data_IF_254600563541
#
_entry.id   IF_254600563541
#
_cell.length_a   1.000
_cell.length_b   1.000
_cell.length_c   1.000
_cell.angle_alpha   90.00
_cell.angle_beta   90.00
_cell.angle_gamma   90.00
#
_symmetry.space_group_name_H-M   'P 1'
#
loop_
_entity.id
_entity.type
_entity.pdbx_description
1 polymer ?
#
# COMPACT_ATOMS: atom_id res chain seq x y z
N UNK A 1 -3.65 15.34 -0.37
CA UNK A 1 -3.25 14.07 -0.91
C UNK A 1 -2.21 13.91 -2.20
N UNK A 2 -1.00 13.70 -2.63
CA UNK A 2 -0.78 12.75 -3.96
C UNK A 2 -0.77 12.12 -4.41
N UNK A 3 -0.86 10.95 -5.18
CA UNK A 3 -0.48 9.54 -5.20
C UNK A 3 0.28 9.91 -6.71
N UNK A 4 1.37 8.78 -7.08
CA UNK A 4 2.05 8.28 -8.31
C UNK A 4 1.95 7.11 -8.62
N UNK A 5 2.50 6.93 -9.60
CA UNK A 5 2.31 5.05 -9.85
C UNK A 5 3.40 5.21 -10.71
N UNK A 6 4.15 3.85 -10.84
CA UNK A 6 4.97 3.72 -11.67
C UNK A 6 5.72 2.02 -12.06
N UNK A 7 5.29 1.30 -13.18
CA UNK A 7 6.17 0.15 -13.35
C UNK A 7 7.17 -0.03 -13.67
N UNK A 8 7.62 -1.52 -12.13
CA UNK A 8 9.01 -1.71 -11.89
C UNK A 8 9.92 -2.53 -12.69
N UNK A 9 10.55 -2.87 -12.98
CA UNK A 9 11.25 -4.14 -14.16
C UNK A 9 10.74 -5.36 -13.48
N UNK A 10 10.88 -5.48 -11.89
CA UNK A 10 10.36 -6.85 -11.96
C UNK A 10 9.03 -6.97 -11.39
N UNK A 11 8.44 -6.33 -12.37
CA UNK A 11 6.62 -6.70 -12.62
C UNK A 11 6.15 -6.40 -11.54
N UNK A 12 6.52 -5.32 -10.34
CA UNK A 12 5.92 -4.59 -9.33
C UNK A 12 5.82 -3.53 -9.73
N UNK A 13 4.20 -2.91 -9.47
CA UNK A 13 3.83 -1.43 -9.24
C UNK A 13 4.34 -0.70 -8.21
N UNK A 14 4.65 0.26 -8.48
CA UNK A 14 4.78 1.54 -7.25
C UNK A 14 3.99 2.77 -6.85
N UNK A 15 3.44 2.37 -6.05
CA UNK A 15 2.59 3.44 -5.69
C UNK A 15 2.94 3.98 -4.55
N UNK A 16 3.36 5.36 -4.90
CA UNK A 16 3.78 6.68 -4.17
C UNK A 16 3.22 7.51 -3.42
N UNK A 17 2.72 7.85 -2.15
CA UNK A 17 1.58 8.40 -1.64
C UNK A 17 2.50 9.67 -0.85
N UNK A 18 2.16 10.52 -1.39
CA UNK A 18 2.23 12.20 -0.19
C UNK A 18 1.61 12.82 0.31
N UNK A 19 1.46 13.14 2.04
CA UNK A 19 0.09 14.33 2.29
C UNK A 19 -0.28 13.66 3.27
N UNK A 20 -1.10 13.81 4.13
CA UNK A 20 -2.25 13.63 5.18
C UNK A 20 -2.76 12.73 4.68
N UNK A 21 -3.26 11.80 5.28
CA UNK A 21 -4.05 10.56 4.56
C UNK A 21 -5.26 10.40 5.71
N UNK A 22 -5.95 12.07 5.36
CA UNK A 22 -7.17 11.85 6.28
C UNK A 22 -8.64 11.42 5.51
N UNK A 23 -9.81 12.49 6.19
CA UNK A 23 -10.70 12.10 4.85
C UNK A 23 -10.95 12.92 3.57
N UNK A 24 -9.85 14.57 3.94
CA UNK A 24 -9.79 14.76 2.30
C UNK A 24 -8.91 14.01 1.65
N UNK A 25 -7.83 13.59 2.01
CA UNK A 25 -6.89 13.39 1.58
C UNK A 25 -6.90 11.41 0.97
N UNK A 26 -7.84 11.01 1.48
CA UNK A 26 -8.67 9.82 1.19
C UNK A 26 -9.60 10.18 -0.21
N UNK A 27 -10.65 11.00 -0.27
CA UNK A 27 -11.25 11.84 -1.09
C UNK A 27 -10.30 11.97 -2.72
N UNK A 28 -9.39 12.59 -2.14
CA UNK A 28 -8.67 13.28 -3.56
C UNK A 28 -7.59 12.03 -3.96
N UNK A 29 -7.62 10.96 -3.56
CA UNK A 29 -6.84 9.44 -4.40
C UNK A 29 -7.13 8.39 -4.46
N UNK A 30 -8.85 8.56 -3.88
CA UNK A 30 -9.67 7.11 -3.59
C UNK A 30 -10.08 6.52 -5.11
N UNK A 31 -10.31 7.63 -6.08
CA UNK A 31 -10.85 6.81 -6.96
C UNK A 31 -9.05 6.10 -7.90
N UNK A 32 -8.68 6.88 -7.86
CA UNK A 32 -7.71 6.31 -8.61
C UNK A 32 -6.29 5.04 -8.15
N UNK A 33 -6.23 5.56 -6.35
CA UNK A 33 -6.34 4.15 -5.98
C UNK A 33 -6.71 3.25 -5.79
N UNK A 34 -7.97 3.00 -5.77
CA UNK A 34 -9.03 1.86 -6.40
C UNK A 34 -9.11 1.47 -7.59
N UNK A 35 -9.02 2.39 -8.73
CA UNK A 35 -8.76 1.69 -9.98
C UNK A 35 -7.13 0.62 -9.99
N UNK A 36 -5.99 1.43 -9.46
CA UNK A 36 -4.78 1.14 -9.55
C UNK A 36 -4.45 -0.44 -8.79
N UNK A 37 -5.42 -0.71 -7.68
CA UNK A 37 -5.59 -1.97 -6.87
C UNK A 37 -6.65 -3.15 -6.50
N UNK A 38 -7.34 -2.45 -7.83
CA UNK A 38 -9.20 -3.13 -7.98
C UNK A 38 -9.01 -4.01 -9.00
N UNK A 39 -8.96 -3.28 -9.71
CA UNK A 39 -8.88 -3.77 -11.64
C UNK A 39 -8.27 -4.84 -12.23
N UNK A 40 -6.48 -4.95 -11.71
CA UNK A 40 -6.25 -6.21 -11.98
C UNK A 40 -5.35 -6.84 -10.85
N UNK A 41 -4.86 -8.20 -11.70
CA UNK A 41 -4.18 -9.20 -10.31
C UNK A 41 -2.68 -8.70 -10.53
N UNK A 42 -2.07 -7.90 -9.47
CA UNK A 42 -1.17 -7.17 -9.66
C UNK A 42 -0.22 -7.28 -8.24
N UNK A 43 1.33 -6.50 -8.21
CA UNK A 43 2.17 -7.50 -7.02
C UNK A 43 2.05 -5.30 -6.84
N UNK A 44 1.31 -4.57 -5.51
CA UNK A 44 1.77 -3.33 -5.62
C UNK A 44 2.56 -2.98 -4.25
N UNK A 45 3.76 -2.22 -4.50
CA UNK A 45 4.32 -1.71 -3.25
C UNK A 45 3.75 -0.26 -2.94
N UNK A 46 3.57 0.08 -2.18
CA UNK A 46 2.85 1.33 -1.87
C UNK A 46 4.25 2.15 -0.56
N UNK A 47 4.38 2.84 -1.51
CA UNK A 47 5.72 3.77 -0.31
C UNK A 47 4.70 4.77 0.91
N UNK A 48 4.64 4.86 1.51
CA UNK A 48 4.24 5.32 2.58
C UNK A 48 4.80 6.57 3.12
N UNK A 49 6.66 6.48 2.64
CA UNK A 49 7.29 7.44 4.13
C UNK A 49 6.78 9.04 3.70
N UNK A 50 6.68 9.42 2.68
CA UNK A 50 6.02 10.44 2.66
C UNK A 50 4.83 11.09 3.08
N UNK A 51 4.04 10.29 3.53
CA UNK A 51 2.39 10.00 4.71
C UNK A 51 2.96 10.72 6.19
N UNK A 52 2.64 12.26 6.08
CA UNK A 52 2.34 12.63 7.53
C UNK A 52 1.88 12.88 8.27
N UNK A 53 0.55 11.96 8.23
CA UNK A 53 -0.54 10.91 9.04
C UNK A 53 -1.63 10.33 8.92
N UNK A 54 -2.01 9.45 9.58
CA UNK A 54 -2.61 8.89 8.95
C UNK A 54 -3.75 8.47 9.47
N UNK A 55 -5.10 8.60 9.01
CA UNK A 55 -6.31 8.58 9.94
C UNK A 55 -7.20 6.97 9.85
N UNK A 56 -8.28 7.05 10.29
CA UNK A 56 -8.69 5.41 10.05
C UNK A 56 -9.20 5.28 8.90
N UNK A 57 -9.41 6.33 8.24
CA UNK A 57 -10.41 5.84 6.92
C UNK A 57 -9.30 5.58 5.81
N UNK A 58 -8.02 6.45 5.74
CA UNK A 58 -6.86 6.13 5.11
C UNK A 58 -6.73 4.06 5.81
N UNK A 59 -6.74 3.94 6.87
CA UNK A 59 -6.63 2.36 7.24
C UNK A 59 -7.32 1.46 6.57
N UNK A 60 -8.78 2.00 6.56
CA UNK A 60 -9.68 0.93 5.83
C UNK A 60 -9.53 1.26 4.40
N UNK A 61 -8.93 2.20 4.06
CA UNK A 61 -8.76 2.31 2.19
C UNK A 61 -7.87 0.91 1.66
N UNK A 62 -6.60 0.67 2.61
CA UNK A 62 -5.40 0.08 2.47
C UNK A 62 -5.48 -1.10 2.69
N UNK A 63 -6.80 -1.34 3.90
CA UNK A 63 -7.09 -3.05 3.72
C UNK A 63 -8.10 -3.28 2.96
N UNK A 64 -9.18 -2.72 2.61
CA UNK A 64 -9.95 -2.83 1.31
C UNK A 64 -9.11 -3.04 0.28
N UNK A 65 -8.33 -1.98 -0.18
CA UNK A 65 -7.77 -2.64 -1.09
C UNK A 65 -6.70 -3.86 -1.41
N UNK A 66 -5.94 -4.01 -0.19
CA UNK A 66 -5.42 -4.90 0.04
C UNK A 66 -5.85 -6.42 -0.29
N UNK A 67 -7.63 -6.64 0.33
CA UNK A 67 -8.24 -8.03 0.39
C UNK A 67 -8.66 -7.93 -1.04
N UNK A 68 -9.28 -6.63 -1.48
CA UNK A 68 -9.45 -6.97 -3.17
C UNK A 68 -8.08 -7.41 -3.65
N UNK A 69 -7.01 -6.81 -3.59
CA UNK A 69 -5.61 -8.10 -4.55
C UNK A 69 -5.79 -9.39 -3.88
N UNK A 70 -5.87 -9.71 -2.94
CA UNK A 70 -5.47 -10.96 -2.61
C UNK A 70 -6.62 -11.70 -3.04
N UNK A 71 -8.14 -11.53 -3.10
CA UNK A 71 -9.06 -12.29 -3.41
C UNK A 71 -8.31 -12.33 -5.24
N UNK A 72 -7.99 -11.63 -6.06
CA UNK A 72 -7.63 -11.51 -7.00
C UNK A 72 -6.15 -12.59 -7.87
N UNK A 73 -5.85 -13.33 -6.39
CA UNK A 73 -4.08 -13.17 -6.57
C UNK A 73 -2.84 -12.74 -6.68
N UNK A 74 -3.39 -11.03 -6.30
CA UNK A 74 -1.97 -10.42 -6.23
C UNK A 74 -2.11 -10.20 -4.35
N UNK A 75 -1.19 -9.22 -4.08
CA UNK A 75 -0.52 -8.34 -3.07
C UNK A 75 -0.34 -7.41 -2.74
N UNK A 76 -0.45 -6.76 -1.70
CA UNK A 76 -0.13 -5.44 -1.15
C UNK A 76 1.52 -5.17 -0.35
N UNK A 77 2.21 -4.64 -0.31
CA UNK A 77 3.37 -3.99 1.01
C UNK A 77 3.14 -3.03 1.31
N UNK A 78 3.62 -2.28 2.06
CA UNK A 78 3.56 -1.07 2.60
C UNK A 78 5.43 -0.63 2.47
N UNK A 79 6.05 0.57 2.38
CA UNK A 79 7.14 1.18 2.42
C UNK A 79 7.40 2.18 2.92
N UNK A 80 8.32 2.44 4.71
CA UNK A 80 8.87 3.08 4.76
C UNK A 80 7.92 3.62 5.80
N UNK A 81 7.13 3.65 6.54
CA UNK A 81 6.31 4.06 7.54
C UNK A 81 7.24 5.15 7.95
N UNK A 82 6.68 6.44 8.21
CA UNK A 82 7.35 7.23 9.44
C UNK A 82 6.80 6.48 10.89
N UNK A 83 8.10 6.61 12.01
CA UNK A 83 7.52 6.26 13.36
C UNK A 83 6.10 6.30 13.38
N UNK A 84 5.22 7.64 13.39
CA UNK A 84 4.16 8.08 13.92
C UNK A 84 2.93 7.29 12.99
N UNK A 85 3.34 7.44 12.20
CA UNK A 85 2.14 6.51 10.82
C UNK A 85 2.52 4.59 11.30
N UNK A 86 3.61 4.67 11.49
CA UNK A 86 4.55 2.62 11.84
C UNK A 86 3.69 2.36 13.05
N UNK A 87 3.26 3.14 14.22
CA UNK A 87 2.74 2.93 15.18
C UNK A 87 1.51 2.94 14.94
N UNK A 88 0.52 3.82 14.17
CA UNK A 88 -0.89 3.45 13.77
C UNK A 88 -1.07 2.75 13.35
N UNK A 89 -0.01 2.10 12.82
CA UNK A 89 -0.61 0.77 11.74
C UNK A 89 -0.35 -0.19 12.71
N UNK A 90 0.69 -0.61 13.09
CA UNK A 90 0.90 -1.27 14.08
C UNK A 90 -0.18 -1.56 15.30
N UNK A 91 -0.40 -0.79 15.63
CA UNK A 91 -1.88 -0.48 16.71
C UNK A 91 -2.91 -1.09 15.95
N UNK A 92 -3.66 -0.67 14.68
CA UNK A 92 -4.34 -1.02 14.06
C UNK A 92 -4.32 -2.84 14.06
N UNK A 93 -3.05 -3.57 13.89
CA UNK A 93 -3.24 -4.95 13.01
C UNK A 93 -2.80 -4.95 12.16
N UNK A 94 -2.35 -3.84 11.39
CA UNK A 94 -2.34 -3.97 9.66
C UNK A 94 -0.61 -4.76 9.30
N UNK A 95 0.01 -4.97 9.91
CA UNK A 95 1.54 -5.63 9.79
C UNK A 95 1.28 -7.56 9.52
N UNK A 96 -0.49 -7.74 10.05
CA UNK A 96 -1.05 -8.86 9.85
C UNK A 96 -1.52 -9.63 8.63
N UNK A 97 -2.04 -8.14 7.89
CA UNK A 97 -2.87 -8.16 6.74
C UNK A 97 -1.66 -7.85 5.87
N UNK A 98 -1.27 -6.69 5.85
CA UNK A 98 -0.17 -5.87 4.88
C UNK A 98 1.07 -5.64 5.12
N UNK A 99 1.90 -6.61 4.89
CA UNK A 99 3.43 -6.58 5.16
C UNK A 99 4.33 -5.35 4.78
N UNK A 100 5.07 -5.00 6.00
CA UNK A 100 5.54 -3.79 5.79
C UNK A 100 6.58 -3.61 6.06
N UNK A 101 7.58 -2.99 4.90
CA UNK A 101 9.01 -3.10 4.63
C UNK A 101 9.60 -2.01 4.75
N UNK A 102 11.00 -1.82 4.60
CA UNK A 102 11.90 -0.69 5.28
C UNK A 102 12.28 0.16 3.88
N UNK A 103 12.44 -0.51 2.83
CA UNK A 103 12.30 0.03 1.18
C UNK A 103 11.69 -0.88 0.53
N UNK A 104 11.96 -0.50 -1.16
CA UNK A 104 11.29 -0.97 -2.04
C UNK A 104 11.98 -2.61 -2.25
N UNK A 105 13.19 -2.39 -1.78
CA UNK A 105 13.86 -3.81 -2.45
C UNK A 105 13.06 -4.86 -2.04
N UNK A 106 13.45 -4.78 -0.63
CA UNK A 106 12.53 -5.34 0.29
C UNK A 106 11.13 -6.02 0.37
N UNK A 107 10.94 -5.23 0.09
CA UNK A 107 8.94 -5.13 -0.60
C UNK A 107 8.90 -5.99 -1.44
N UNK A 108 9.72 -5.71 -2.70
CA UNK A 108 9.56 -6.01 -3.79
C UNK A 108 9.84 -7.93 -3.57
N UNK A 109 11.08 -8.59 -2.98
CA UNK A 109 11.69 -9.67 -2.87
C UNK A 109 10.44 -10.13 -2.00
N UNK A 110 9.16 -9.73 -1.18
CA UNK A 110 8.92 -9.91 -0.12
C UNK A 110 7.17 -10.00 -1.27
N UNK A 111 6.93 -9.06 -2.00
CA UNK A 111 5.65 -9.56 -2.78
C UNK A 111 5.94 -10.67 -3.90
N UNK A 112 7.18 -10.50 -4.30
CA UNK A 112 7.53 -11.97 -5.71
C UNK A 112 7.67 -13.47 -4.76
N UNK A 113 7.86 -13.45 -3.67
CA UNK A 113 7.87 -14.13 -2.69
C UNK A 113 6.06 -14.89 -2.46
N UNK A 114 5.22 -13.85 -2.71
CA UNK A 114 4.28 -14.19 -2.09
C UNK A 114 3.52 -14.83 -3.45
N UNK A 115 3.63 -14.00 -5.04
CA UNK A 115 3.29 -14.62 -5.74
C UNK A 115 3.59 -16.01 -5.98
N UNK A 116 5.10 -16.47 -5.60
CA UNK A 116 5.58 -17.70 -6.00
C UNK A 116 5.10 -19.08 -5.17
N UNK A 117 4.42 -18.19 -3.97
CA UNK A 117 3.54 -18.86 -2.73
C UNK A 117 2.58 -19.51 -3.37
N UNK A 118 1.88 -19.04 -4.34
CA UNK A 118 0.55 -19.65 -5.07
C UNK A 118 1.12 -20.50 -6.15
#
# INVERSE_FOLDING_TARGET
MELRSEEMPNGVKLVTLAGRFDIAGTQEIDQRFTALTATTKALIAVDVSAVSFLASIGIRTLVSSARALANRGGAMALIGPQPLVEQTLLAAGIDSIIPIYPNLDEAGRGLQASATAH
#
